data_IF_664887580514
#
_entry.id   IF_664887580514
#
_cell.length_a   1.000
_cell.length_b   1.000
_cell.length_c   1.000
_cell.angle_alpha   90.00
_cell.angle_beta   90.00
_cell.angle_gamma   90.00
#
_symmetry.space_group_name_H-M   'P 1'
#
loop_
_entity.id
_entity.type
_entity.pdbx_description
1 polymer ?
#
# COMPACT_ATOMS: atom_id res chain seq x y z
N UNK A 1 22.42 6.10 6.25
CA UNK A 1 20.52 6.19 6.63
C UNK A 1 19.13 5.99 5.43
N UNK A 2 19.01 4.71 6.47
CA UNK A 2 17.72 4.49 4.97
C UNK A 2 16.79 5.21 4.99
N UNK A 3 16.63 5.45 3.47
CA UNK A 3 14.78 6.09 2.79
C UNK A 3 13.61 6.11 4.03
N UNK A 4 13.53 6.78 4.21
CA UNK A 4 11.52 6.65 4.84
C UNK A 4 10.73 5.29 3.91
N UNK A 5 10.67 5.89 2.86
CA UNK A 5 9.99 5.49 2.10
C UNK A 5 10.21 3.77 1.55
N UNK A 6 11.91 3.40 1.31
CA UNK A 6 12.21 2.54 1.80
C UNK A 6 11.41 1.32 2.39
N UNK A 7 11.58 2.10 4.12
CA UNK A 7 10.76 1.16 5.50
C UNK A 7 9.54 1.36 5.23
N UNK A 8 8.98 1.74 4.56
CA UNK A 8 7.14 1.53 4.20
C UNK A 8 7.09 0.24 3.13
N UNK A 9 8.02 0.62 2.15
CA UNK A 9 8.06 -0.45 0.86
C UNK A 9 8.19 -2.21 1.09
N UNK A 10 9.12 -1.92 2.76
CA UNK A 10 9.36 -3.44 3.01
C UNK A 10 8.43 -3.43 4.31
N UNK A 11 7.53 -2.83 4.71
CA UNK A 11 6.51 -3.21 5.73
C UNK A 11 4.93 -3.63 4.29
N UNK A 12 5.54 -3.22 3.60
CA UNK A 12 4.41 -3.40 2.18
C UNK A 12 4.62 -5.06 1.43
N UNK A 13 5.99 -5.23 1.26
CA UNK A 13 6.08 -6.58 1.10
C UNK A 13 5.77 -7.55 2.35
N UNK A 14 6.28 -7.14 3.27
CA UNK A 14 5.56 -8.24 4.64
C UNK A 14 4.63 -8.55 4.74
N UNK A 15 3.41 -7.36 4.55
CA UNK A 15 2.01 -7.17 4.34
C UNK A 15 1.39 -8.43 3.28
N UNK A 16 2.05 -8.28 2.16
CA UNK A 16 1.82 -8.77 0.79
C UNK A 16 2.00 -10.30 1.57
N UNK A 17 3.44 -10.61 1.57
CA UNK A 17 3.39 -12.01 1.98
C UNK A 17 2.80 -12.51 3.15
N UNK A 18 2.28 -11.78 4.19
CA UNK A 18 1.77 -12.31 5.47
C UNK A 18 0.34 -12.89 4.62
N UNK A 19 -0.14 -11.77 3.80
CA UNK A 19 -1.86 -11.95 3.51
C UNK A 19 -1.69 -13.16 2.50
N UNK A 20 -0.54 -13.38 1.19
CA UNK A 20 -0.63 -14.47 0.55
C UNK A 20 -0.36 -15.71 0.93
N UNK A 21 -0.32 -15.78 1.98
CA UNK A 21 -0.03 -17.38 3.24
C UNK A 21 -1.26 -17.57 3.74
N UNK A 22 -2.05 -16.73 3.72
CA UNK A 22 -3.45 -16.31 4.67
C UNK A 22 -4.58 -17.05 3.90
N UNK A 23 -5.04 -18.36 3.97
CA UNK A 23 -5.38 -18.78 2.70
C UNK A 23 -7.58 -18.36 3.04
N UNK A 24 -7.93 -17.93 4.33
CA UNK A 24 -9.18 -17.40 4.49
C UNK A 24 -9.12 -16.27 3.64
N UNK A 25 -8.09 -15.03 4.06
CA UNK A 25 -8.16 -13.99 3.03
C UNK A 25 -7.75 -14.31 1.29
N UNK A 26 -7.02 -15.44 0.81
CA UNK A 26 -7.68 -15.35 -0.21
C UNK A 26 -8.76 -15.68 -0.96
N UNK A 27 -9.37 -16.75 -0.06
CA UNK A 27 -10.89 -17.65 -0.25
C UNK A 27 -12.08 -16.05 -0.13
N UNK A 28 -11.54 -15.24 0.70
CA UNK A 28 -12.68 -14.43 0.56
C UNK A 28 -12.43 -13.40 -0.86
N UNK A 29 -10.83 -13.19 -1.07
CA UNK A 29 -10.68 -12.40 -1.76
C UNK A 29 -11.72 -13.20 -3.64
N UNK A 30 -11.33 -14.60 -3.54
CA UNK A 30 -12.01 -15.12 -4.70
C UNK A 30 -13.32 -14.92 -5.39
N UNK A 31 -13.81 -14.14 -4.25
CA UNK A 31 -15.51 -13.69 -4.40
C UNK A 31 -15.55 -12.56 -4.70
N UNK A 32 -14.15 -11.70 -4.35
CA UNK A 32 -14.05 -9.77 -5.04
C UNK A 32 -14.26 -9.37 -6.38
N UNK A 33 -15.27 -8.96 -7.20
CA UNK A 33 -15.19 -8.76 -8.54
C UNK A 33 -13.71 -8.04 -9.25
N UNK A 34 -13.05 -7.79 -8.87
CA UNK A 34 -11.61 -7.44 -9.33
C UNK A 34 -10.04 -8.48 -8.90
N UNK A 35 -11.01 -9.50 -8.38
CA UNK A 35 -9.60 -10.80 -7.79
C UNK A 35 -8.38 -11.15 -8.96
N UNK A 36 -8.83 -11.30 -10.06
CA UNK A 36 -7.96 -11.51 -11.22
C UNK A 36 -7.40 -10.37 -11.41
N UNK A 37 -6.89 -9.38 -10.75
CA UNK A 37 -6.11 -8.17 -10.36
C UNK A 37 -5.40 -7.89 -9.35
N UNK A 38 -6.13 -8.62 -8.39
CA UNK A 38 -5.43 -8.60 -7.19
C UNK A 38 -4.89 -10.26 -7.25
N UNK A 39 -4.95 -10.55 -7.94
CA UNK A 39 -4.36 -12.39 -7.36
C UNK A 39 -3.88 -13.08 -8.80
N UNK A 40 -2.73 -13.03 -8.64
CA UNK A 40 -1.89 -13.54 -10.11
C UNK A 40 -1.87 -15.00 -9.46
N UNK A 41 -1.59 -16.21 -10.16
CA UNK A 41 -1.49 -17.18 -9.75
C UNK A 41 -1.23 -17.81 -8.64
N UNK A 42 -2.76 -17.26 -7.94
CA UNK A 42 -3.30 -17.69 -6.75
C UNK A 42 -2.22 -16.72 -5.85
N UNK A 43 -1.64 -16.13 -6.33
CA UNK A 43 -0.30 -14.98 -5.28
C UNK A 43 -1.28 -13.68 -5.29
N UNK A 44 -1.28 -13.40 -3.97
CA UNK A 44 -1.66 -12.05 -3.83
C UNK A 44 -0.83 -10.98 -4.24
N UNK A 45 -1.38 -9.84 -4.72
CA UNK A 45 -0.35 -8.66 -5.09
C UNK A 45 -0.67 -7.25 -4.55
N UNK A 46 0.12 -6.95 -3.67
CA UNK A 46 -0.07 -5.54 -3.32
C UNK A 46 1.34 -4.91 -3.07
N UNK A 47 0.95 -3.26 -4.41
CA UNK A 47 1.80 -2.42 -4.81
C UNK A 47 2.18 -0.91 -3.80
N UNK A 48 3.49 -0.61 -3.96
CA UNK A 48 3.92 0.66 -3.01
C UNK A 48 4.27 1.73 -4.02
N UNK A 49 3.27 2.74 -3.81
CA UNK A 49 4.14 3.85 -4.73
C UNK A 49 4.15 5.09 -4.01
N UNK A 50 5.67 5.77 -3.62
CA UNK A 50 6.09 6.60 -2.94
C UNK A 50 6.21 8.01 -3.55
N UNK A 51 5.53 8.63 -3.76
CA UNK A 51 6.10 10.05 -4.21
C UNK A 51 5.26 11.51 -3.96
N UNK A 52 5.07 12.37 -4.61
CA UNK A 52 4.08 13.70 -4.68
C UNK A 52 2.67 13.10 -5.67
N UNK A 53 1.47 13.92 -5.60
CA UNK A 53 0.36 13.60 -5.87
C UNK A 53 0.44 13.56 -6.97
N UNK A 54 1.61 14.00 -7.35
CA UNK A 54 1.83 14.47 -9.05
C UNK A 54 2.18 12.85 -9.73
N UNK A 55 3.51 12.61 -9.03
CA UNK A 55 4.16 11.57 -9.46
C UNK A 55 3.69 10.72 -9.63
N UNK A 56 2.60 10.10 -8.25
CA UNK A 56 2.07 8.78 -8.20
C UNK A 56 0.92 8.85 -9.29
N UNK A 57 -0.13 10.25 -9.15
CA UNK A 57 -0.60 10.07 -10.42
C UNK A 57 -0.28 9.53 -11.63
N UNK A 58 0.71 10.04 -11.94
CA UNK A 58 1.30 10.22 -13.64
C UNK A 58 1.94 8.41 -13.41
N UNK A 59 2.23 7.94 -12.82
CA UNK A 59 2.93 7.01 -12.02
C UNK A 59 1.73 5.96 -12.51
N UNK A 60 0.61 6.14 -11.57
CA UNK A 60 -0.89 4.89 -12.30
C UNK A 60 -1.35 5.01 -13.72
N UNK A 61 -1.25 6.40 -13.59
CA UNK A 61 -2.09 6.60 -15.12
C UNK A 61 -0.70 6.18 -16.68
N UNK A 62 0.14 5.98 -16.34
CA UNK A 62 1.00 5.64 -17.27
C UNK A 62 1.09 4.02 -17.32
N UNK A 63 0.87 3.27 -15.91
CA UNK A 63 0.74 1.78 -15.68
C UNK A 63 -0.85 1.78 -16.43
N UNK A 64 -2.03 2.52 -16.54
CA UNK A 64 -2.51 1.99 -16.77
C UNK A 64 -2.94 1.64 -18.54
N UNK A 65 -1.98 2.48 -18.86
CA UNK A 65 -2.14 2.48 -20.63
C UNK A 65 -1.44 1.11 -21.38
N UNK A 66 -0.77 0.30 -20.03
CA UNK A 66 -0.58 -1.01 -20.25
C UNK A 66 -1.55 -2.24 -20.16
N UNK A 67 -1.84 -3.10 -21.38
CA UNK A 67 -2.24 -4.02 -21.24
C UNK A 67 -2.91 -4.99 -19.87
N UNK A 68 -1.67 -5.30 -18.90
CA UNK A 68 -1.77 -5.78 -18.17
C UNK A 68 -1.63 -4.54 -16.46
N UNK A 69 -1.80 -3.39 -16.51
CA UNK A 69 -2.16 -2.73 -16.10
C UNK A 69 -2.75 -2.12 -14.74
N UNK A 70 -3.92 -2.69 -14.76
CA UNK A 70 -4.86 -3.48 -13.96
C UNK A 70 -4.42 -4.10 -12.70
N UNK A 71 -3.96 -5.12 -13.36
CA UNK A 71 -3.16 -6.07 -12.11
C UNK A 71 -1.67 -4.98 -11.26
N UNK A 72 -1.36 -3.95 -12.12
CA UNK A 72 0.01 -3.36 -11.17
C UNK A 72 -0.55 -2.06 -11.01
N UNK A 73 -1.78 -1.91 -10.49
CA UNK A 73 -2.34 -0.47 -9.66
C UNK A 73 -3.11 -0.95 -8.62
N UNK A 74 -3.66 -1.61 -8.73
CA UNK A 74 -4.40 -2.01 -7.19
C UNK A 74 -4.77 -3.83 -6.96
N UNK A 75 -4.73 -3.58 -5.39
CA UNK A 75 -4.74 -3.10 -4.17
C UNK A 75 -2.79 -2.07 -4.15
N UNK A 76 -2.85 -1.17 -3.59
CA UNK A 76 -1.73 -0.41 -3.51
C UNK A 76 -1.67 0.66 -2.50
N UNK A 77 -0.45 1.03 -2.10
CA UNK A 77 -0.17 1.65 -0.90
C UNK A 77 0.18 2.75 -1.73
N UNK A 78 0.11 4.02 -1.72
CA UNK A 78 0.31 5.52 -1.85
C UNK A 78 0.70 6.20 -0.75
N UNK A 79 2.21 6.00 -0.77
CA UNK A 79 3.28 6.95 0.96
C UNK A 79 3.50 8.57 -0.09
N UNK A 80 3.03 9.21 0.59
CA UNK A 80 2.46 10.41 0.07
C UNK A 80 4.05 11.94 0.84
N UNK A 81 4.24 12.25 -0.09
CA UNK A 81 5.36 12.91 0.04
C UNK A 81 4.89 14.41 0.37
N UNK A 82 5.43 15.46 1.62
CA UNK A 82 6.54 14.98 2.02
C UNK A 82 6.21 14.08 3.32
N UNK A 83 7.43 13.28 3.64
CA UNK A 83 7.99 12.36 4.90
C UNK A 83 8.71 13.68 5.70
N UNK A 84 7.68 13.79 7.09
CA UNK A 84 8.20 14.43 8.70
C UNK A 84 8.97 13.50 8.89
N UNK A 85 10.59 14.38 9.17
CA UNK A 85 11.44 13.20 10.16
C UNK A 85 12.08 14.46 11.83
N UNK A 86 11.40 13.65 12.92
CA UNK A 86 12.02 14.44 13.95
C UNK A 86 13.07 14.08 14.64
N UNK A 87 14.12 14.51 14.91
CA UNK A 87 15.16 13.65 15.86
C UNK A 87 15.62 14.42 16.92
N UNK A 88 14.86 13.68 17.97
CA UNK A 88 14.77 14.21 19.59
C UNK A 88 16.14 13.51 20.18
N UNK A 89 17.55 13.88 20.56
CA UNK A 89 18.39 13.25 20.73
C UNK A 89 19.14 11.67 20.04
N UNK A 90 18.77 10.66 20.80
CA UNK A 90 18.66 9.66 20.35
C UNK A 90 17.81 8.82 19.15
N UNK A 91 16.39 9.68 19.39
CA UNK A 91 15.44 9.02 19.12
C UNK A 91 15.12 9.54 17.49
N UNK A 92 14.69 9.17 16.84
CA UNK A 92 14.34 8.89 15.06
C UNK A 92 12.58 9.32 15.18
N UNK A 93 11.86 9.67 15.08
CA UNK A 93 10.68 9.55 14.72
C UNK A 93 9.87 10.28 13.07
N UNK A 94 10.08 9.24 12.31
CA UNK A 94 9.14 9.51 11.12
C UNK A 94 7.78 9.27 11.35
N UNK A 95 7.34 10.32 10.55
CA UNK A 95 5.41 10.80 9.83
C UNK A 95 5.12 10.30 8.90
N UNK A 96 4.45 9.37 8.46
CA UNK A 96 3.76 9.23 7.00
C UNK A 96 1.92 9.94 7.01
N UNK A 97 2.04 9.61 5.56
CA UNK A 97 0.33 10.25 5.41
C UNK A 97 0.68 8.87 4.09
N UNK A 98 -0.45 8.20 4.46
CA UNK A 98 -0.42 6.82 3.73
C UNK A 98 -2.24 6.44 2.88
N UNK A 99 -2.32 6.13 2.02
CA UNK A 99 -3.64 5.57 1.24
C UNK A 99 -3.63 4.27 0.87
N UNK A 100 -4.18 3.78 1.57
CA UNK A 100 -4.29 2.19 0.80
C UNK A 100 -5.51 2.35 0.40
N UNK A 101 -5.56 1.78 -1.49
CA UNK A 101 -6.35 1.82 -2.24
C UNK A 101 -6.64 0.70 -2.32
N UNK A 102 -8.14 0.77 -3.28
CA UNK A 102 -8.76 -0.66 -4.06
C UNK A 102 -9.81 0.03 -4.66
N UNK A 103 -9.78 -0.81 -6.02
CA UNK A 103 -10.92 -0.67 -7.15
C UNK A 103 -12.42 -0.83 -6.66
N UNK A 104 -12.66 -0.23 -7.19
CA UNK A 104 -14.64 -0.18 -6.80
C UNK A 104 -15.30 0.02 -8.05
N UNK A 105 -16.45 -0.65 -8.25
CA UNK A 105 -17.22 -0.02 -9.75
C UNK A 105 -18.37 1.11 -9.14
N UNK A 106 -17.80 2.36 -10.24
CA UNK A 106 -18.78 3.43 -9.98
C UNK A 106 -20.61 3.19 -9.49
N UNK A 107 -21.11 2.14 -10.18
CA UNK A 107 -22.32 1.73 -9.71
C UNK A 107 -22.89 0.89 -8.50
N UNK A 108 -21.81 0.78 -7.58
CA UNK A 108 -21.88 0.09 -6.27
C UNK A 108 -22.34 1.04 -5.48
N UNK A 109 -23.43 0.89 -4.43
CA UNK A 109 -24.09 1.72 -3.50
C UNK A 109 -22.85 1.47 -2.20
N UNK A 110 -22.70 1.72 -1.30
CA UNK A 110 -22.15 2.44 0.23
C UNK A 110 -21.58 0.68 0.84
N UNK A 111 -23.17 0.21 0.80
CA UNK A 111 -22.84 -1.09 1.55
C UNK A 111 -22.46 -1.80 0.65
N UNK A 112 -22.49 -1.96 -0.13
CA UNK A 112 -21.92 -3.58 -1.31
C UNK A 112 -20.41 -3.22 -1.12
N UNK A 113 -19.78 -1.53 -1.47
CA UNK A 113 -18.30 -1.03 -1.07
C UNK A 113 -18.04 -1.47 0.05
N UNK A 114 -18.61 -1.03 1.18
CA UNK A 114 -18.39 -1.39 2.42
C UNK A 114 -18.18 -2.90 2.63
N UNK A 115 -19.50 -3.91 2.01
CA UNK A 115 -18.79 -5.29 2.14
C UNK A 115 -17.66 -5.79 1.09
N UNK A 116 -17.42 -5.08 0.02
CA UNK A 116 -16.79 -6.05 -1.28
C UNK A 116 -15.40 -5.49 -0.96
N UNK A 117 -15.27 -4.24 -1.40
CA UNK A 117 -14.03 -3.05 -0.65
C UNK A 117 -13.32 -3.05 0.51
N UNK A 118 -13.70 -2.45 1.51
CA UNK A 118 -12.99 -2.38 2.47
C UNK A 118 -13.42 -3.73 3.45
N UNK A 119 -14.54 -4.67 3.58
CA UNK A 119 -14.26 -5.80 4.25
C UNK A 119 -13.42 -6.66 3.62
N UNK A 120 -13.17 -7.14 2.22
CA UNK A 120 -12.46 -8.34 1.93
C UNK A 120 -11.68 -7.79 1.41
N UNK A 121 -10.59 -6.50 1.18
CA UNK A 121 -9.64 -6.14 1.10
C UNK A 121 -8.84 -5.30 1.48
N UNK A 122 -9.27 -3.55 1.64
CA UNK A 122 -9.04 -2.57 2.42
C UNK A 122 -8.37 -3.07 4.05
N UNK A 123 -9.53 -3.58 4.85
CA UNK A 123 -9.52 -3.38 6.18
C UNK A 123 -8.47 -4.67 6.60
N UNK A 124 -8.75 -6.14 6.20
CA UNK A 124 -7.64 -6.48 6.22
C UNK A 124 -5.98 -6.60 5.41
N UNK A 125 -5.68 -5.43 4.44
CA UNK A 125 -4.67 -4.91 4.06
C UNK A 125 -4.04 -3.88 5.53
N UNK A 126 -5.00 -3.07 5.95
CA UNK A 126 -4.75 -2.41 7.19
C UNK A 126 -4.34 -3.25 8.37
N UNK A 127 -5.01 -3.68 8.52
CA UNK A 127 -4.98 -4.51 9.96
C UNK A 127 -3.60 -5.52 9.83
N UNK A 128 -3.06 -6.44 8.69
CA UNK A 128 -2.69 -7.28 8.79
C UNK A 128 -0.72 -5.60 8.52
N UNK A 129 -0.67 -4.88 8.02
CA UNK A 129 0.17 -3.59 7.80
C UNK A 129 0.75 -2.66 9.22
N UNK A 130 -0.77 -3.13 9.97
CA UNK A 130 -0.37 -2.60 11.30
C UNK A 130 0.17 -3.70 12.16
N UNK A 131 -0.13 -4.77 12.28
CA UNK A 131 0.85 -6.11 12.52
C UNK A 131 2.10 -6.29 12.25
N UNK A 132 2.18 -6.05 10.99
CA UNK A 132 3.54 -6.35 10.59
C UNK A 132 4.35 -4.93 11.19
N UNK A 133 3.72 -3.29 11.64
CA UNK A 133 4.99 -2.89 12.10
C UNK A 133 5.19 -3.12 13.44
N UNK A 134 4.32 -3.73 14.48
CA UNK A 134 4.16 -3.92 15.92
C UNK A 134 5.18 -4.97 15.44
N UNK A 135 5.19 -6.35 14.67
CA UNK A 135 5.81 -7.28 14.34
C UNK A 135 7.58 -7.25 14.20
N UNK A 136 7.65 -5.95 13.20
CA UNK A 136 8.69 -5.92 12.58
C UNK A 136 9.64 -4.85 13.81
N UNK A 137 11.21 -5.45 13.78
CA UNK A 137 12.21 -4.56 14.79
C UNK A 137 12.91 -3.25 14.13
N UNK A 138 12.57 -3.04 13.18
CA UNK A 138 13.01 -1.81 12.61
C UNK A 138 12.29 -0.41 13.68
N UNK A 139 10.97 -0.64 14.10
CA UNK A 139 10.66 0.35 14.86
C UNK A 139 10.52 -0.18 16.57
N UNK A 140 10.64 1.02 17.14
CA UNK A 140 10.65 1.21 18.24
C UNK A 140 8.87 0.47 18.80
N UNK A 141 8.20 -0.16 18.88
CA UNK A 141 6.54 -0.18 19.07
C UNK A 141 6.49 -0.90 20.90
N UNK A 142 6.07 0.54 21.42
CA UNK A 142 5.65 0.45 23.44
C UNK A 142 4.43 -0.48 22.99
N UNK A 143 4.40 -1.71 22.42
CA UNK A 143 3.72 -2.67 22.65
C UNK A 143 1.57 -2.61 21.99
N UNK A 144 1.46 -0.91 21.54
CA UNK A 144 0.86 -0.81 20.86
C UNK A 144 0.34 -0.47 19.34
N UNK A 145 -0.37 -0.11 18.83
CA UNK A 145 -0.81 0.55 17.43
C UNK A 145 0.16 1.69 17.44
N UNK A 146 0.81 1.64 15.80
CA UNK A 146 1.54 3.65 16.40
C UNK A 146 0.11 4.57 15.80
N UNK A 147 0.69 5.63 16.73
CA UNK A 147 -0.47 7.10 16.46
C UNK A 147 -0.58 7.05 15.31
N UNK A 148 -1.69 7.43 14.92
CA UNK A 148 -2.15 7.93 13.69
C UNK A 148 -3.63 8.02 13.91
N UNK A 149 -4.41 8.85 12.68
CA UNK A 149 -5.71 9.03 12.37
C UNK A 149 -5.90 8.21 11.23
N UNK A 150 -7.12 7.21 10.98
CA UNK A 150 -7.96 6.20 10.38
C UNK A 150 -9.25 6.85 10.00
N UNK A 151 -9.49 6.87 8.32
CA UNK A 151 -10.04 7.45 7.46
C UNK A 151 -10.54 6.16 6.67
N UNK A 152 -12.06 5.95 6.31
CA UNK A 152 -12.41 5.21 5.42
C UNK A 152 -12.80 6.30 4.72
N UNK A 153 -12.66 6.52 3.45
CA UNK A 153 -13.19 7.24 1.94
C UNK A 153 -13.67 6.46 0.69
N UNK A 154 -14.92 7.30 0.70
CA UNK A 154 -15.87 6.84 0.15
C UNK A 154 -15.66 7.11 -1.34
N UNK A 155 -15.18 6.81 -2.73
CA UNK A 155 -15.22 7.91 -3.66
C UNK A 155 -16.71 8.10 -4.35
N UNK A 156 -17.22 9.29 -4.23
CA UNK A 156 -19.15 9.37 -4.17
C UNK A 156 -19.08 11.06 -5.35
N UNK A 157 -20.02 10.19 -5.94
CA UNK A 157 -20.37 12.13 -6.87
C UNK A 157 -19.79 12.61 -7.81
N UNK A 158 -19.50 13.87 -7.86
CA UNK A 158 -18.92 14.59 -8.27
C UNK A 158 -17.11 14.47 -8.09
N UNK A 159 -16.78 13.95 -7.18
CA UNK A 159 -15.14 13.85 -6.70
C UNK A 159 -15.23 12.56 -7.21
N UNK A 160 -15.67 11.43 -7.96
CA UNK A 160 -15.53 10.62 -8.28
C UNK A 160 -14.88 10.36 -9.99
N UNK A 161 -14.97 11.97 -10.61
CA UNK A 161 -14.85 12.21 -11.90
C UNK A 161 -13.04 12.67 -12.09
N UNK A 162 -13.20 13.81 -10.48
CA UNK A 162 -11.71 14.42 -10.38
C UNK A 162 -10.79 12.79 -9.93
N UNK A 163 -11.27 12.02 -9.46
CA UNK A 163 -10.11 10.55 -8.77
C UNK A 163 -10.30 9.71 -10.04
N UNK A 164 -10.77 9.83 -10.88
CA UNK A 164 -10.90 8.97 -12.30
C UNK A 164 -10.43 9.54 -13.52
N UNK A 165 -10.00 11.05 -12.87
CA UNK A 165 -9.11 11.83 -13.84
C UNK A 165 -7.02 11.71 -13.60
N UNK A 166 -7.46 11.96 -12.24
CA UNK A 166 -5.97 11.67 -11.36
C UNK A 166 -5.55 10.27 -11.47
N UNK A 167 -6.36 9.07 -10.95
CA UNK A 167 -5.65 8.12 -11.34
C UNK A 167 -6.30 6.61 -12.16
N UNK A 168 -6.96 7.30 -13.17
CA UNK A 168 -7.14 6.55 -14.23
C UNK A 168 -8.73 5.40 -13.90
N UNK A 169 -9.05 5.38 -12.72
CA UNK A 169 -9.92 4.37 -11.95
C UNK A 169 -10.41 4.80 -10.84
N UNK A 170 -11.97 3.97 -10.69
CA UNK A 170 -12.70 4.52 -9.33
C UNK A 170 -11.90 3.80 -8.30
N UNK A 171 -11.61 4.55 -6.86
CA UNK A 171 -11.20 3.80 -5.95
C UNK A 171 -11.63 4.08 -4.80
N UNK A 172 -11.45 3.11 -3.82
CA UNK A 172 -11.70 3.89 -2.47
C UNK A 172 -10.43 3.56 -1.62
N UNK A 173 -10.73 3.96 -0.52
CA UNK A 173 -9.26 4.42 0.14
C UNK A 173 -9.70 4.04 1.47
N UNK A 174 -8.98 3.22 2.49
CA UNK A 174 -8.25 4.22 3.61
C UNK A 174 -7.02 5.02 3.97
N UNK A 175 -7.67 6.15 4.63
CA UNK A 175 -6.37 7.05 4.70
C UNK A 175 -5.99 6.77 5.89
N UNK A 176 -5.04 6.86 6.30
CA UNK A 176 -3.67 6.54 7.61
C UNK A 176 -2.93 8.13 7.46
N UNK A 177 -3.53 9.00 8.64
CA UNK A 177 -2.78 10.45 8.87
C UNK A 177 -1.64 10.22 9.70
N UNK A 178 -0.97 11.02 9.40
CA UNK A 178 0.31 11.58 10.72
C UNK A 178 1.03 10.35 11.35
N UNK A 179 0.66 8.96 10.96
CA UNK A 179 1.20 7.78 11.28
C UNK A 179 2.75 8.06 12.07
N UNK A 180 3.16 8.22 13.50
CA UNK A 180 4.70 7.71 14.08
C UNK A 180 4.76 7.15 14.43
N UNK A 181 6.39 6.84 13.76
CA UNK A 181 6.99 5.47 13.82
C UNK A 181 8.30 6.29 14.16
N UNK A 182 8.53 5.71 15.59
CA UNK A 182 9.91 5.82 16.24
C UNK A 182 10.84 4.62 15.62
N UNK A 183 11.93 4.93 14.79
CA UNK A 183 12.64 4.04 14.23
C UNK A 183 13.92 3.23 15.40
N UNK A 184 14.25 2.44 15.39
CA UNK A 184 15.26 1.32 16.12
C UNK A 184 16.44 2.25 15.75
N UNK A 185 17.17 2.48 16.23
CA UNK A 185 18.72 2.78 16.73
C UNK A 185 19.70 2.17 16.51
N UNK A 186 19.27 0.19 16.56
CA UNK A 186 20.26 -0.53 16.27
C UNK A 186 20.64 -1.49 15.69
N UNK A 187 20.19 -1.02 14.42
CA UNK A 187 19.84 -1.45 12.94
C UNK A 187 21.26 -1.65 12.40
N UNK A 188 21.53 -2.93 12.08
CA UNK A 188 22.75 -3.15 11.40
C UNK A 188 22.99 -3.38 9.80
N UNK A 189 24.01 -3.38 9.37
CA UNK A 189 24.20 -3.15 7.87
C UNK A 189 22.99 -4.48 7.20
N UNK A 190 22.68 -5.65 7.29
CA UNK A 190 22.19 -6.87 7.13
C UNK A 190 20.56 -6.58 7.12
N UNK A 191 20.27 -5.41 7.93
CA UNK A 191 19.06 -4.54 7.91
C UNK A 191 18.43 -4.04 6.79
N UNK A 192 19.42 -3.05 6.43
CA UNK A 192 19.51 -2.48 5.85
C UNK A 192 19.30 -3.12 4.23
N UNK A 193 20.30 -3.87 3.90
CA UNK A 193 20.15 -4.78 2.60
C UNK A 193 18.73 -5.45 2.59
N UNK A 194 18.09 -6.16 3.74
CA UNK A 194 17.18 -6.70 3.69
C UNK A 194 15.67 -5.61 3.20
N UNK A 195 15.65 -4.58 3.53
CA UNK A 195 14.60 -3.11 3.53
C UNK A 195 15.07 -3.13 2.07
N UNK A 196 16.02 -2.54 1.32
CA UNK A 196 16.08 -2.71 0.08
C UNK A 196 15.95 -3.65 -0.91
N UNK A 197 15.81 -4.84 -0.19
CA UNK A 197 15.35 -5.97 -1.30
C UNK A 197 13.86 -6.17 -1.32
N UNK A 198 13.42 -5.96 0.26
CA UNK A 198 12.15 -5.87 0.14
C UNK A 198 10.99 -4.96 -0.61
N UNK A 199 11.76 -3.69 -0.53
CA UNK A 199 11.42 -2.89 -1.45
C UNK A 199 11.05 -2.80 -2.43
N UNK A 200 12.30 -3.07 -3.12
CA UNK A 200 12.42 -3.57 -4.31
C UNK A 200 11.55 -4.40 -4.91
N UNK A 201 11.58 -5.79 -4.47
CA UNK A 201 10.04 -6.49 -4.46
C UNK A 201 8.44 -5.98 -5.02
N UNK A 202 8.16 -4.65 -3.99
CA UNK A 202 7.37 -4.25 -4.41
C UNK A 202 7.11 -3.21 -5.05
N UNK A 203 8.28 -1.91 -4.89
CA UNK A 203 8.14 -0.99 -6.50
C UNK A 203 8.68 -1.50 -7.50
N UNK A 204 9.33 -2.56 -7.76
CA UNK A 204 9.64 -3.17 -9.18
C UNK A 204 8.94 -3.19 -10.63
N UNK A 205 7.43 -3.35 -9.57
CA UNK A 205 6.23 -3.68 -10.11
C UNK A 205 6.17 -2.91 -11.68
N UNK A 206 6.55 -1.51 -11.82
CA UNK A 206 6.91 -0.94 -13.09
C UNK A 206 8.45 -1.16 -13.67
N UNK A 207 9.37 -1.89 -13.20
CA UNK A 207 10.35 -1.94 -13.99
C UNK A 207 9.81 -3.50 -14.58
N UNK A 208 9.47 -4.62 -13.65
CA UNK A 208 9.20 -5.79 -14.65
C UNK A 208 8.39 -5.48 -15.74
N UNK A 209 7.32 -4.77 -15.61
CA UNK A 209 6.69 -4.42 -16.96
C UNK A 209 7.57 -4.08 -18.08
N UNK A 210 8.05 -3.14 -17.72
CA UNK A 210 9.35 -2.88 -19.45
C UNK A 210 10.54 -3.93 -19.85
N UNK A 211 10.81 -4.84 -18.73
CA UNK A 211 11.13 -6.38 -19.32
C UNK A 211 10.19 -7.54 -19.96
N UNK A 212 9.23 -7.16 -19.49
CA UNK A 212 7.99 -8.36 -20.70
C UNK A 212 8.04 -8.12 -21.35
N UNK A 213 8.82 -7.09 -22.52
CA UNK A 213 8.95 -6.70 -23.83
C UNK A 213 9.70 -7.88 -24.55
N UNK A 214 9.90 -7.92 -23.89
CA UNK A 214 11.86 -8.88 -25.17
C UNK A 214 11.41 -10.58 -24.70
N UNK A 215 10.27 -11.22 -24.86
CA UNK A 215 10.01 -12.77 -24.86
C UNK A 215 9.16 -12.88 -25.97
#
# INVERSE_FOLDING_TARGET
MISPNKLIGSLVFRTRNALDWNKEFKDNLLSYPYSKNCLVNNHFLLWHYPGTNNEISNALLEIGKHPNGARLKFPSFLNFQPIRQENRGNEVTIFYNIAIVGTVKSTWMTEKREHEVFGKVLRPVYEEFIRQIQACRYFKTDYGKPDHTYYEIFTTGESAGEIIKRYGDNIDAIEIHGMALKLNTNLCKSDFLTIERENAAVTSGIKGILNFREE
#
